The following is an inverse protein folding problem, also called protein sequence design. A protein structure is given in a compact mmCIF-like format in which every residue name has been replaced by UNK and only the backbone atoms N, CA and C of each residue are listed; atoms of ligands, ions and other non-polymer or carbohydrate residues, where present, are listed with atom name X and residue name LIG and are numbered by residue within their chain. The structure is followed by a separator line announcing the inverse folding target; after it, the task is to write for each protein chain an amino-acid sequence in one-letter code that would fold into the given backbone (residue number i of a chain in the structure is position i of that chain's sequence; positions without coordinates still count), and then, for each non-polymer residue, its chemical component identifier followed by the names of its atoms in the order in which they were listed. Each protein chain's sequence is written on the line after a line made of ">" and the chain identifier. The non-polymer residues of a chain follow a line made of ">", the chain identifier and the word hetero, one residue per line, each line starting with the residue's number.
data_IF_509439519684
#
_entry.id   IF_509439519684
#
_cell.length_a   1.000
_cell.length_b   1.000
_cell.length_c   1.000
_cell.angle_alpha   90.00
_cell.angle_beta   90.00
_cell.angle_gamma   90.00
#
_symmetry.space_group_name_H-M   'P 1'
#
loop_
_entity.id
_entity.type
_entity.pdbx_description
1 polymer ?
#
# COMPACT_ATOMS: atom_id res chain seq x y z
N UNK A 1 9.27 -0.43 21.08
CA UNK A 1 9.16 -1.10 19.41
C UNK A 1 10.91 -0.51 18.96
N UNK A 2 11.81 -1.13 18.50
CA UNK A 2 13.19 -0.49 18.29
C UNK A 2 13.06 0.29 16.93
N UNK A 3 13.41 1.04 16.62
CA UNK A 3 13.61 2.14 15.42
C UNK A 3 13.97 1.25 14.13
N UNK A 4 15.24 0.21 14.54
CA UNK A 4 15.44 -0.40 13.67
C UNK A 4 14.32 -1.01 12.82
N UNK A 5 13.29 -1.93 13.45
CA UNK A 5 12.37 -2.76 13.07
C UNK A 5 11.10 -2.03 12.07
N UNK A 6 11.31 -0.35 12.31
CA UNK A 6 10.53 0.34 12.29
C UNK A 6 10.91 0.85 10.40
N UNK A 7 12.33 1.15 10.58
CA UNK A 7 12.80 0.77 8.99
C UNK A 7 12.49 -0.67 8.03
N UNK A 8 13.07 -1.33 9.14
CA UNK A 8 12.77 -3.30 8.33
C UNK A 8 11.11 -2.94 7.15
N UNK A 9 10.53 -2.86 8.17
CA UNK A 9 8.73 -2.64 7.75
C UNK A 9 8.43 -2.14 6.56
N UNK A 10 9.52 -0.85 6.11
CA UNK A 10 9.21 -0.27 4.96
C UNK A 10 9.96 -1.04 4.00
N UNK A 11 11.02 -1.38 4.25
CA UNK A 11 11.36 -2.40 3.28
C UNK A 11 10.73 -3.35 3.01
N UNK A 12 10.12 -4.51 4.44
CA UNK A 12 9.14 -5.33 3.74
C UNK A 12 7.81 -5.02 3.02
N UNK A 13 7.57 -3.44 3.23
CA UNK A 13 6.36 -3.22 2.57
C UNK A 13 6.61 -3.22 1.31
N UNK A 14 7.91 -2.27 0.80
CA UNK A 14 8.46 -2.12 -0.62
C UNK A 14 8.28 -3.90 -1.50
N UNK A 15 9.19 -4.61 -0.38
CA UNK A 15 9.52 -5.92 -0.88
C UNK A 15 8.23 -6.73 -1.46
N UNK A 16 7.45 -6.83 -0.60
CA UNK A 16 6.16 -7.04 -0.91
C UNK A 16 5.24 -6.33 -2.36
N UNK A 17 5.25 -5.24 -2.44
CA UNK A 17 4.89 -4.54 -3.78
C UNK A 17 5.67 -5.26 -4.95
N UNK A 18 6.84 -5.30 -5.04
CA UNK A 18 8.02 -6.16 -5.77
C UNK A 18 7.29 -7.27 -6.19
N UNK A 19 7.18 -8.39 -5.11
CA UNK A 19 6.87 -9.20 -5.33
C UNK A 19 5.22 -9.63 -5.81
N UNK A 20 4.50 -8.48 -5.14
CA UNK A 20 3.15 -8.63 -6.19
C UNK A 20 3.03 -8.16 -8.32
N UNK A 21 4.07 -6.72 -7.72
CA UNK A 21 4.42 -6.77 -9.39
C UNK A 21 4.81 -7.56 -10.25
N UNK A 22 5.73 -8.63 -10.24
CA UNK A 22 6.32 -9.85 -10.27
C UNK A 22 5.26 -10.73 -10.68
N UNK A 23 4.51 -11.08 -9.49
CA UNK A 23 3.61 -12.11 -9.81
C UNK A 23 2.04 -11.77 -10.89
N UNK A 24 1.79 -10.60 -10.56
CA UNK A 24 0.70 -10.03 -11.83
C UNK A 24 1.43 -9.64 -13.09
N UNK A 25 2.58 -10.06 -13.59
CA UNK A 25 2.62 -9.76 -14.82
C UNK A 25 2.31 -10.83 -16.07
N UNK A 26 1.30 -11.05 -15.51
CA UNK A 26 0.61 -12.29 -16.70
C UNK A 26 -1.01 -12.03 -16.81
N UNK A 27 -2.00 -12.50 -17.48
CA UNK A 27 -3.47 -13.09 -16.97
C UNK A 27 -3.97 -12.80 -16.08
N UNK A 28 -4.72 -11.97 -14.79
CA UNK A 28 -5.18 -12.23 -13.82
C UNK A 28 -6.67 -12.57 -14.23
N UNK A 29 -7.66 -13.70 -13.46
CA UNK A 29 -8.45 -13.63 -13.27
C UNK A 29 -9.34 -12.87 -12.29
N UNK A 30 -10.69 -12.47 -12.57
CA UNK A 30 -11.15 -11.21 -12.03
C UNK A 30 -11.46 -11.62 -10.63
N UNK A 31 -11.88 -12.84 -9.91
CA UNK A 31 -11.29 -13.05 -8.47
C UNK A 31 -10.18 -13.05 -7.73
N UNK A 32 -8.91 -13.60 -8.38
CA UNK A 32 -7.36 -12.88 -7.82
C UNK A 32 -7.28 -11.43 -7.92
N UNK A 33 -7.94 -10.47 -8.99
CA UNK A 33 -7.39 -9.28 -8.71
C UNK A 33 -8.29 -8.55 -7.56
N UNK A 34 -9.58 -9.13 -7.37
CA UNK A 34 -10.63 -8.73 -6.14
C UNK A 34 -10.14 -8.80 -5.29
N UNK A 35 -9.41 -9.66 -4.80
CA UNK A 35 -8.92 -10.15 -3.31
C UNK A 35 -7.71 -8.97 -3.10
N UNK A 36 -6.68 -8.65 -4.33
CA UNK A 36 -5.60 -8.17 -4.36
C UNK A 36 -6.35 -6.79 -4.39
N UNK A 37 -7.02 -6.60 -4.85
CA UNK A 37 -7.47 -4.72 -5.01
C UNK A 37 -7.99 -3.87 -3.58
N UNK A 38 -8.80 -5.62 -2.94
CA UNK A 38 -9.26 -4.88 -1.63
C UNK A 38 -7.76 -4.75 -0.15
N UNK A 39 -6.77 -5.73 -0.45
CA UNK A 39 -5.94 -5.41 0.06
C UNK A 39 -5.12 -4.24 0.03
N UNK A 40 -4.49 -3.81 -1.49
CA UNK A 40 -4.05 -2.56 -1.85
C UNK A 40 -4.92 -1.30 -0.96
N UNK A 41 -6.30 -1.33 -1.25
CA UNK A 41 -7.14 -0.57 -0.49
C UNK A 41 -6.68 -0.17 0.42
N UNK A 42 -6.60 -1.61 1.91
CA UNK A 42 -6.36 -1.38 3.29
C UNK A 42 -4.48 -0.51 3.36
N UNK A 43 -3.87 -0.95 2.56
CA UNK A 43 -2.65 -0.46 2.54
C UNK A 43 -2.65 0.92 2.02
N UNK A 44 -3.45 1.56 1.44
CA UNK A 44 -3.13 2.74 1.25
C UNK A 44 -4.28 3.65 1.77
N UNK A 45 -4.92 3.28 2.66
CA UNK A 45 -5.21 3.49 3.84
C UNK A 45 -4.58 3.83 5.06
N UNK A 46 -3.87 2.71 5.07
CA UNK A 46 -2.63 2.77 6.40
C UNK A 46 -1.39 3.53 5.91
N UNK A 47 -1.19 3.54 4.66
CA UNK A 47 0.07 4.57 3.93
C UNK A 47 -0.73 6.58 4.27
N UNK A 48 -2.20 6.58 4.18
CA UNK A 48 -2.51 8.25 4.62
C UNK A 48 -2.29 8.31 6.17
N UNK A 49 -2.53 7.24 6.84
CA UNK A 49 -2.47 7.16 8.44
C UNK A 49 -0.88 7.37 8.83
N UNK A 50 -0.02 6.53 8.17
CA UNK A 50 1.26 6.88 8.86
C UNK A 50 2.13 7.77 8.37
N UNK A 51 1.81 8.31 7.26
CA UNK A 51 2.82 9.63 6.57
C UNK A 51 1.88 10.86 7.26
N UNK A 52 0.64 10.78 7.85
CA UNK A 52 -0.20 11.70 8.81
C UNK A 52 0.82 11.55 10.22
N UNK A 53 1.17 10.67 10.94
CA UNK A 53 2.32 10.15 11.92
C UNK A 53 3.31 10.76 11.68
N UNK A 54 3.86 10.67 10.78
CA UNK A 54 5.48 10.95 10.37
C UNK A 54 6.09 12.41 10.49
N UNK A 55 4.45 12.94 9.93
CA UNK A 55 4.61 14.75 10.12
C UNK A 55 3.97 15.64 11.30
N UNK A 56 3.45 14.72 12.36
CA UNK A 56 3.04 15.50 13.60
C UNK A 56 4.47 14.84 14.14
N UNK A 57 4.83 13.42 14.03
CA UNK A 57 5.93 12.84 15.22
C UNK A 57 7.46 14.43 14.23
N UNK A 58 7.18 14.56 13.35
CA UNK A 58 8.72 15.69 12.79
C UNK A 58 8.30 16.70 13.09
N UNK A 59 6.97 17.64 13.42
CA UNK A 59 6.93 18.83 14.05
C UNK A 59 7.15 18.61 16.06
N UNK A 60 6.58 17.55 16.38
CA UNK A 60 6.74 17.62 18.12
C UNK A 60 8.31 17.23 18.26
N UNK A 61 9.06 16.92 17.13
CA UNK A 61 10.80 16.80 17.26
C UNK A 61 11.28 17.84 17.39
N UNK A 62 10.55 19.15 17.06
CA UNK A 62 11.51 20.53 17.15
C UNK A 62 11.04 20.95 18.83
N UNK A 63 10.49 20.60 19.12
CA UNK A 63 10.54 20.90 21.31
C UNK A 63 10.78 19.51 22.32
N UNK A 64 10.64 18.28 21.01
CA UNK A 64 11.53 16.95 22.35
C UNK A 64 12.61 17.18 21.94
N UNK A 65 13.44 17.44 20.65
CA UNK A 65 14.52 17.13 20.46
C UNK A 65 15.87 18.14 20.73
N UNK A 66 17.15 18.89 20.68
CA UNK A 66 17.53 19.67 20.17
C UNK A 66 17.98 19.40 18.76
N UNK A 67 17.08 19.62 17.73
CA UNK A 67 16.92 19.35 16.43
C UNK A 67 18.03 20.84 15.39
N UNK A 68 18.96 20.42 14.94
CA UNK A 68 20.13 20.83 14.04
C UNK A 68 19.91 20.67 12.28
N UNK A 69 19.84 21.81 11.42
CA UNK A 69 20.12 21.68 10.07
C UNK A 69 21.49 22.24 9.52
N UNK A 70 22.36 21.85 8.94
CA UNK A 70 23.50 22.74 8.54
C UNK A 70 22.87 23.35 7.37
N UNK A 71 22.04 23.58 6.48
CA UNK A 71 21.73 24.08 5.54
C UNK A 71 20.29 25.25 5.74
N UNK A 72 19.77 25.55 6.99
CA UNK A 72 18.96 26.21 6.88
C UNK A 72 17.92 25.97 8.33
N UNK A 73 17.00 26.96 8.98
CA UNK A 73 16.56 26.94 10.08
C UNK A 73 15.77 25.76 9.95
N UNK A 74 15.70 24.79 11.16
CA UNK A 74 15.14 23.15 11.41
C UNK A 74 14.20 23.50 10.94
N UNK A 75 13.18 24.36 11.61
CA UNK A 75 11.45 24.72 11.26
C UNK A 75 10.71 24.82 10.14
N UNK A 76 12.11 25.20 9.33
CA UNK A 76 11.86 25.41 7.70
C UNK A 76 11.45 24.17 7.06
N UNK A 77 12.64 23.24 7.53
CA UNK A 77 12.77 21.68 6.98
C UNK A 77 11.29 20.83 7.62
N UNK A 78 11.44 21.16 8.91
CA UNK A 78 10.64 20.54 9.00
C UNK A 78 8.97 20.45 8.55
N UNK A 79 8.65 21.96 8.27
CA UNK A 79 7.36 22.51 7.56
C UNK A 79 7.42 21.99 6.18
N UNK A 80 8.67 22.21 5.75
CA UNK A 80 8.45 21.26 4.13
C UNK A 80 8.02 19.95 4.13
N UNK A 81 8.80 19.03 4.97
CA UNK A 81 8.25 17.60 5.14
C UNK A 81 7.09 17.53 5.24
N UNK A 82 6.90 18.67 6.88
CA UNK A 82 5.10 17.87 6.81
C UNK A 82 4.48 18.15 6.02
N UNK A 83 4.23 19.50 4.98
CA UNK A 83 3.42 19.57 3.74
C UNK A 83 3.85 18.49 3.13
N UNK A 84 4.83 18.10 2.50
CA UNK A 84 4.92 17.06 1.73
C UNK A 84 3.81 15.40 2.02
N UNK A 85 4.06 15.72 3.20
CA UNK A 85 4.16 14.12 4.05
C UNK A 85 2.23 14.05 3.92
N UNK A 86 1.50 15.47 3.96
CA UNK A 86 0.03 15.84 4.16
C UNK A 86 0.06 15.97 2.41
N UNK A 87 0.63 16.11 1.58
CA UNK A 87 -0.05 16.07 0.35
C UNK A 87 -0.23 14.21 -0.06
N UNK A 88 1.14 13.60 0.83
CA UNK A 88 1.03 12.31 0.15
C UNK A 88 0.29 11.54 1.33
N UNK A 89 -0.06 12.18 2.77
CA UNK A 89 -1.42 11.18 2.91
C UNK A 89 -2.95 11.25 2.02
N UNK A 90 -2.97 13.00 1.56
CA UNK A 90 -3.86 12.82 0.43
C UNK A 90 -3.80 11.99 -0.53
N UNK A 91 -2.73 11.69 -1.13
CA UNK A 91 -2.78 11.00 -2.63
C UNK A 91 -2.99 9.51 -2.53
N UNK A 92 -2.31 9.11 -0.80
CA UNK A 92 -2.09 7.55 -0.64
C UNK A 92 -3.95 7.16 -0.35
N UNK A 93 -4.55 8.29 0.33
CA UNK A 93 -6.12 8.18 0.69
C UNK A 93 -7.23 8.12 -1.17
N UNK A 94 -6.78 8.99 -1.56
CA UNK A 94 -7.38 9.09 -2.85
C UNK A 94 -6.71 7.72 -3.90
N UNK A 95 -5.90 7.11 -4.07
CA UNK A 95 -5.41 6.01 -4.40
C UNK A 95 -6.37 5.10 -3.86
N UNK A 96 -6.50 4.69 -2.13
CA UNK A 96 -6.96 3.63 -1.87
C UNK A 96 -8.49 3.70 -2.13
N UNK A 97 -9.34 4.67 -2.29
CA UNK A 97 -10.62 5.50 -2.93
C UNK A 97 -10.84 4.27 -4.55
N UNK A 98 -9.80 5.22 -5.62
CA UNK A 98 -9.66 4.45 -6.92
C UNK A 98 -9.38 2.87 -6.97
N UNK A 99 -8.71 2.05 -5.76
CA UNK A 99 -8.72 0.76 -5.98
C UNK A 99 -10.11 0.16 -5.36
N UNK A 100 -10.64 0.85 -4.61
CA UNK A 100 -12.08 0.53 -3.96
C UNK A 100 -13.12 0.35 -4.72
N UNK A 101 -12.78 1.89 -5.95
CA UNK A 101 -13.95 1.54 -6.66
C UNK A 101 -13.52 0.62 -8.20
N UNK A 102 -12.02 0.24 -8.21
CA UNK A 102 -11.73 -0.74 -9.19
C UNK A 102 -12.16 -2.11 -8.55
N UNK A 103 -12.16 -2.61 -7.56
CA UNK A 103 -12.55 -3.56 -6.85
C UNK A 103 -14.26 -3.61 -7.24
N UNK A 104 -15.08 -2.57 -6.42
CA UNK A 104 -16.52 -2.81 -6.85
C UNK A 104 -16.56 -3.04 -8.31
N UNK A 105 -16.14 -2.01 -9.18
CA UNK A 105 -16.36 -2.35 -10.36
C UNK A 105 -16.41 -4.22 -11.12
N UNK A 106 -15.42 -4.83 -11.14
CA UNK A 106 -15.16 -6.61 -10.82
C UNK A 106 -16.04 -7.49 -9.99
N UNK A 107 -16.40 -6.99 -9.17
CA UNK A 107 -17.02 -7.75 -8.27
C UNK A 107 -18.33 -8.90 -8.30
N UNK A 108 -18.41 -8.96 -9.77
CA UNK A 108 -19.47 -9.67 -10.23
C UNK A 108 -18.90 -11.00 -11.30
N UNK A 109 -17.59 -10.16 -11.62
CA UNK A 109 -16.64 -11.04 -12.57
C UNK A 109 -16.43 -12.48 -11.91
N UNK A 110 -16.69 -13.75 -12.22
CA UNK A 110 -15.75 -15.15 -12.16
C UNK A 110 -15.35 -15.58 -13.83
N UNK A 111 -14.94 -16.79 -13.71
CA UNK A 111 -14.28 -17.43 -14.74
C UNK A 111 -14.74 -19.12 -15.00
N UNK A 112 -15.29 -19.58 -15.52
CA UNK A 112 -15.69 -21.02 -15.88
C UNK A 112 -14.26 -21.73 -15.73
N UNK A 113 -14.13 -22.65 -15.01
CA UNK A 113 -13.25 -24.10 -15.25
C UNK A 113 -13.85 -24.94 -16.26
N UNK A 114 -13.22 -25.50 -17.51
CA UNK A 114 -13.31 -26.36 -18.60
C UNK A 114 -13.83 -27.64 -17.32
N UNK A 115 -15.24 -28.17 -17.44
CA UNK A 115 -15.15 -29.59 -17.54
C UNK A 115 -14.37 -30.51 -18.08
N UNK A 116 -13.45 -30.92 -16.83
CA UNK A 116 -12.75 -31.95 -17.79
C UNK A 116 -14.10 -32.98 -17.31
N UNK A 117 -13.92 -33.24 -18.70
CA UNK A 117 -14.98 -34.73 -19.10
C UNK A 117 -13.74 -36.20 -18.14
N UNK A 118 -14.31 -35.95 -16.89
CA UNK A 118 -13.91 -37.38 -16.42
C UNK A 118 -14.88 -38.73 -16.23
N UNK A 119 -15.15 -38.53 -17.89
CA UNK A 119 -16.05 -40.02 -18.63
C UNK A 119 -14.75 -40.89 -19.05
N UNK A 120 -13.59 -41.09 -18.37
CA UNK A 120 -13.27 -42.77 -18.55
C UNK A 120 -13.88 -43.82 -17.56
N UNK A 121 -15.05 -43.67 -18.97
CA UNK A 121 -16.16 -45.28 -18.72
C UNK A 121 -15.28 -46.31 -18.65
N UNK A 122 -14.97 -47.22 -17.59
CA UNK A 122 -15.09 -48.58 -17.37
C UNK A 122 -14.99 -49.06 -19.00
N UNK A 123 -14.23 -49.90 -19.62
CA UNK A 123 -14.47 -50.98 -20.76
C UNK A 123 -13.63 -52.13 -19.96
N UNK A 124 -14.61 -53.28 -20.15
CA UNK A 124 -14.24 -54.31 -20.46
C UNK A 124 -13.33 -55.47 -19.27
#
# INVERSE_FOLDING_TARGET
>A
MNDEKLVQYADDAYEAIRALNHGTFRALPAPLAYSVLGNLQAMGFGLAQLTGQLSGGLTESLTAYDVYDNNRDPKVSVAMAAEALRLAAASAQGTAELLAAAQLAINAQGYNVPDTDTDQEDQG
#
